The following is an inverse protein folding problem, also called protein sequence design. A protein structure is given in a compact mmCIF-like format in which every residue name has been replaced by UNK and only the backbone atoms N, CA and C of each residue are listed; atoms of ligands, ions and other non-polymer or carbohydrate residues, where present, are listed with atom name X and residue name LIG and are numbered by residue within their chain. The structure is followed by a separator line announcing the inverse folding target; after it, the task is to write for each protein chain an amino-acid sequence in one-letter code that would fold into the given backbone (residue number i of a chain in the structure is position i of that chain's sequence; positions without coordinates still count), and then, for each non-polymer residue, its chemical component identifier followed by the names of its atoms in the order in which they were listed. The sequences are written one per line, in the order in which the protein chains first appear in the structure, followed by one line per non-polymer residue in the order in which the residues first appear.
data_IF_887858409696
#
_entry.id   IF_887858409696
#
_cell.length_a   1.000
_cell.length_b   1.000
_cell.length_c   1.000
_cell.angle_alpha   90.00
_cell.angle_beta   90.00
_cell.angle_gamma   90.00
#
_symmetry.space_group_name_H-M   'P 1'
#
loop_
_entity.id
_entity.type
_entity.pdbx_description
1 polymer ?
#
# COMPACT_ATOMS: atom_id res chain seq x y z
N UNK A 1 8.78 -2.04 43.26
CA UNK A 1 10.09 -1.29 42.63
C UNK A 1 10.06 -2.04 40.79
N UNK A 2 9.38 -1.86 40.10
CA UNK A 2 9.71 -2.71 38.76
C UNK A 2 10.46 -1.42 37.98
N UNK A 3 12.06 -1.86 37.24
CA UNK A 3 12.49 -0.94 37.01
C UNK A 3 11.92 -1.22 35.20
N UNK A 4 11.69 0.16 34.55
CA UNK A 4 11.12 -0.19 33.03
C UNK A 4 12.63 -0.24 32.24
N UNK A 5 12.79 -1.27 31.74
CA UNK A 5 13.98 -1.59 30.47
C UNK A 5 13.36 -0.29 29.46
N UNK A 6 14.49 0.90 29.06
CA UNK A 6 14.13 1.38 27.98
C UNK A 6 14.75 0.98 26.94
N UNK A 7 14.42 0.45 26.09
CA UNK A 7 14.89 -0.30 24.82
C UNK A 7 14.68 0.60 23.72
N UNK A 8 16.35 1.01 23.36
CA UNK A 8 16.76 1.86 22.42
C UNK A 8 16.62 1.36 20.90
N UNK A 9 15.40 0.89 20.37
CA UNK A 9 15.07 0.60 19.22
C UNK A 9 15.92 1.51 18.42
N UNK A 10 16.35 1.49 17.53
CA UNK A 10 16.82 2.27 16.31
C UNK A 10 16.73 1.30 15.62
N UNK A 11 15.60 1.25 14.68
CA UNK A 11 15.03 0.42 12.83
C UNK A 11 15.66 1.98 12.23
N UNK A 12 17.14 1.32 12.10
CA UNK A 12 17.90 2.97 10.90
C UNK A 12 17.13 1.87 9.43
N UNK A 13 15.74 2.42 9.31
CA UNK A 13 14.70 2.97 8.08
C UNK A 13 13.41 2.93 8.72
N UNK A 14 13.19 4.21 8.46
CA UNK A 14 11.77 4.27 8.54
C UNK A 14 11.19 2.94 8.12
N UNK A 15 9.30 3.08 8.84
CA UNK A 15 8.55 1.93 8.60
C UNK A 15 8.06 1.92 6.82
N UNK A 16 8.94 1.18 6.43
CA UNK A 16 8.70 0.22 4.48
C UNK A 16 7.13 0.45 4.43
N UNK A 17 6.75 1.53 4.29
CA UNK A 17 5.59 2.39 3.38
C UNK A 17 5.37 2.64 2.29
N UNK A 18 4.53 2.19 1.50
CA UNK A 18 4.78 2.77 -0.17
C UNK A 18 3.85 3.73 -0.03
N UNK A 19 2.68 3.98 0.87
CA UNK A 19 1.78 5.24 0.44
C UNK A 19 2.20 6.54 -0.35
N UNK A 20 3.67 6.64 -0.50
CA UNK A 20 3.88 7.65 -1.63
C UNK A 20 4.56 6.84 -2.75
N UNK A 21 4.27 5.59 -2.96
CA UNK A 21 4.32 4.99 -4.33
C UNK A 21 3.05 5.17 -4.34
N UNK A 22 1.89 4.11 -3.87
CA UNK A 22 0.31 4.37 -4.04
C UNK A 22 -0.58 5.72 -4.57
N UNK A 23 0.20 6.96 -3.82
CA UNK A 23 -0.08 8.12 -3.64
C UNK A 23 0.31 8.43 -5.64
N UNK A 24 1.79 8.16 -6.35
CA UNK A 24 1.98 8.16 -7.65
C UNK A 24 1.52 7.54 -8.32
N UNK A 25 1.34 6.38 -8.16
CA UNK A 25 0.25 5.04 -9.02
C UNK A 25 -0.94 5.69 -9.45
N UNK A 26 -1.26 6.04 -8.27
CA UNK A 26 -2.60 6.95 -8.46
C UNK A 26 -2.88 8.07 -9.43
N UNK A 27 -1.88 8.84 -9.44
CA UNK A 27 -1.75 9.71 -10.52
C UNK A 27 -1.79 10.79 -9.04
N UNK A 28 -1.97 11.32 -8.18
CA UNK A 28 -2.27 12.15 -7.17
C UNK A 28 -0.83 13.11 -6.65
N UNK A 29 -1.22 14.50 -6.60
CA UNK A 29 -0.46 15.54 -5.98
C UNK A 29 -0.81 15.04 -4.32
N UNK A 30 0.57 15.37 -3.59
CA UNK A 30 0.23 15.59 -1.93
C UNK A 30 -0.78 16.37 -1.27
N UNK A 31 -0.93 17.75 -2.75
CA UNK A 31 -2.52 18.42 -1.76
C UNK A 31 -3.58 17.93 -2.75
N UNK A 32 -3.67 16.97 -3.58
CA UNK A 32 -5.06 15.98 -3.79
C UNK A 32 -5.30 15.24 -2.90
N UNK A 33 -4.58 14.36 -2.48
CA UNK A 33 -4.34 13.29 -1.67
C UNK A 33 -5.04 13.72 -0.24
N UNK A 34 -4.16 14.44 0.21
CA UNK A 34 -4.51 15.43 1.59
C UNK A 34 -6.20 15.96 2.11
N UNK A 35 -6.51 16.72 0.46
CA UNK A 35 -7.87 17.04 0.33
C UNK A 35 -8.75 15.65 0.29
N UNK A 36 -8.41 14.68 -0.08
CA UNK A 36 -9.77 13.77 -0.28
C UNK A 36 -9.44 13.07 1.39
N UNK A 37 -8.24 13.07 2.19
CA UNK A 37 -8.43 12.23 3.27
C UNK A 37 -8.84 13.56 4.41
N UNK A 38 -9.26 14.94 4.19
CA UNK A 38 -9.22 15.91 5.23
C UNK A 38 -8.28 15.99 5.68
N UNK A 39 -7.11 16.38 5.50
CA UNK A 39 -5.50 16.73 6.23
C UNK A 39 -4.78 17.77 5.38
N UNK A 40 -3.89 17.95 5.99
CA UNK A 40 -3.12 19.34 5.65
C UNK A 40 -2.09 18.47 4.54
N UNK A 41 -1.72 19.32 3.84
CA UNK A 41 -0.72 18.70 2.86
C UNK A 41 0.73 18.11 3.52
N UNK A 42 0.64 19.67 4.44
CA UNK A 42 2.01 19.24 5.85
C UNK A 42 2.30 17.39 6.19
N UNK A 43 1.04 16.96 6.44
CA UNK A 43 0.84 15.83 7.24
C UNK A 43 1.18 14.78 6.45
N UNK A 44 0.65 14.87 5.07
CA UNK A 44 1.05 14.31 3.81
C UNK A 44 2.42 14.36 3.88
N UNK A 45 2.90 15.27 3.58
CA UNK A 45 4.73 15.23 3.12
C UNK A 45 5.35 14.76 4.52
N UNK A 46 4.73 14.65 5.73
CA UNK A 46 5.46 14.35 6.96
C UNK A 46 5.37 12.78 7.14
N UNK A 47 4.46 12.48 6.76
CA UNK A 47 3.83 11.14 6.46
C UNK A 47 4.92 10.08 5.84
N UNK A 48 4.92 10.75 4.26
CA UNK A 48 5.60 10.21 3.39
C UNK A 48 7.60 10.23 3.34
N UNK A 49 7.51 11.13 4.34
CA UNK A 49 8.90 11.23 4.74
C UNK A 49 9.77 10.74 6.11
N UNK A 50 8.35 9.91 6.43
CA UNK A 50 8.73 9.10 7.78
C UNK A 50 8.66 10.33 8.77
N UNK A 51 8.96 11.24 8.68
CA UNK A 51 9.04 12.15 10.17
C UNK A 51 7.38 12.31 10.89
N UNK A 52 6.50 11.65 10.57
CA UNK A 52 5.27 11.30 10.94
C UNK A 52 5.02 10.05 10.72
N UNK A 53 4.62 8.94 11.88
CA UNK A 53 4.18 7.71 11.96
C UNK A 53 2.69 7.84 11.27
N UNK A 54 1.99 7.08 10.72
CA UNK A 54 0.62 6.54 10.48
C UNK A 54 0.22 5.79 11.27
N UNK A 55 -1.54 6.12 12.23
CA UNK A 55 -2.21 5.52 12.79
C UNK A 55 -3.30 4.75 11.94
N UNK A 56 -3.96 3.67 12.60
CA UNK A 56 -4.54 3.26 11.93
C UNK A 56 -5.82 3.49 11.60
N UNK A 57 -6.40 4.16 11.91
CA UNK A 57 -7.33 4.95 11.22
C UNK A 57 -6.95 5.93 9.85
N UNK A 58 -5.42 6.45 10.09
CA UNK A 58 -5.08 7.28 8.80
C UNK A 58 -5.00 6.48 7.93
N UNK A 59 -4.08 4.80 8.39
CA UNK A 59 -3.86 4.48 7.26
C UNK A 59 -5.01 3.57 6.28
N UNK A 60 -6.27 3.10 7.17
CA UNK A 60 -7.75 3.00 6.37
C UNK A 60 -8.06 3.84 5.61
N UNK A 61 -8.20 5.09 6.10
CA UNK A 61 -8.63 6.67 5.49
C UNK A 61 -8.22 6.69 4.32
N UNK A 62 -6.40 6.59 4.17
CA UNK A 62 -5.38 6.66 3.17
C UNK A 62 -5.76 5.23 2.00
N UNK A 63 -6.20 4.30 2.64
CA UNK A 63 -6.46 3.04 1.50
C UNK A 63 -7.31 2.81 1.14
N UNK A 64 -8.54 3.78 1.48
CA UNK A 64 -10.18 3.71 0.73
C UNK A 64 -9.82 5.34 -0.34
N UNK A 65 -9.19 6.01 0.20
CA UNK A 65 -8.47 7.47 -0.68
C UNK A 65 -7.84 6.56 -2.19
N UNK A 66 -6.93 6.03 -1.67
CA UNK A 66 -6.08 4.90 -2.71
C UNK A 66 -6.30 4.22 -3.70
N UNK A 67 -8.17 3.73 -2.96
CA UNK A 67 -8.31 2.49 -3.71
C UNK A 67 -7.58 1.26 -3.72
N UNK A 68 -7.41 0.84 -2.38
CA UNK A 68 -6.52 -0.23 -1.62
C UNK A 68 -6.55 -0.70 -0.44
N UNK A 69 -5.98 -2.28 0.22
CA UNK A 69 -6.35 -2.66 1.41
C UNK A 69 -5.20 -2.17 2.45
N UNK A 70 -5.60 -1.29 3.51
CA UNK A 70 -4.20 -1.07 4.32
C UNK A 70 -2.89 -1.42 4.12
N UNK A 71 -3.58 -3.25 3.91
CA UNK A 71 -2.10 -4.09 4.67
C UNK A 71 -1.23 -3.42 2.99
N UNK A 72 -1.74 -3.22 1.75
CA UNK A 72 -1.04 -3.29 0.62
C UNK A 72 0.21 -1.33 0.52
N UNK A 73 -0.55 -0.63 1.64
CA UNK A 73 0.27 0.89 1.92
C UNK A 73 1.68 0.20 2.68
N UNK A 74 1.66 -1.24 3.22
CA UNK A 74 2.35 -1.46 4.51
C UNK A 74 3.51 -2.49 3.69
N UNK A 75 3.12 -3.36 2.74
CA UNK A 75 4.11 -4.59 2.14
C UNK A 75 4.22 -4.46 0.79
N UNK A 76 3.45 -3.81 -0.07
CA UNK A 76 3.59 -3.50 -1.55
C UNK A 76 3.56 -2.74 -2.22
N UNK A 77 4.61 -2.51 -3.38
CA UNK A 77 5.24 -1.00 -3.84
C UNK A 77 4.49 -1.65 -5.29
N UNK A 78 3.80 -0.74 -5.80
CA UNK A 78 2.56 -0.68 -6.55
C UNK A 78 3.30 -0.37 -8.17
N UNK A 79 4.45 0.23 -7.72
CA UNK A 79 5.35 0.82 -9.05
C UNK A 79 6.86 -0.64 -9.35
N UNK A 80 6.63 -1.52 -8.58
CA UNK A 80 7.49 -2.76 -8.87
C UNK A 80 7.04 -3.77 -10.05
N UNK A 81 7.76 -3.56 -11.43
CA UNK A 81 7.38 -3.89 -12.50
C UNK A 81 7.80 -5.62 -11.87
N UNK A 82 6.67 -6.61 -12.44
CA UNK A 82 6.47 -7.93 -12.44
C UNK A 82 5.99 -8.59 -11.28
N UNK A 83 5.45 -7.57 -10.15
CA UNK A 83 4.26 -7.80 -9.05
C UNK A 83 2.66 -8.43 -9.29
N UNK A 84 3.03 -9.72 -9.03
CA UNK A 84 1.51 -10.34 -9.26
C UNK A 84 0.01 -9.60 -8.52
N UNK A 85 -0.08 -8.66 -7.76
CA UNK A 85 -0.67 -7.67 -7.63
C UNK A 85 -1.51 -7.29 -8.66
N UNK A 86 -0.65 -6.48 -9.63
CA UNK A 86 -0.87 -5.84 -10.43
C UNK A 86 -2.33 -6.32 -11.52
N UNK A 87 -2.70 -7.27 -11.47
CA UNK A 87 -3.53 -8.16 -11.99
C UNK A 87 -4.54 -8.14 -11.52
N UNK A 88 -4.67 -7.93 -9.93
CA UNK A 88 -5.83 -7.56 -9.21
C UNK A 88 -7.07 -6.80 -9.52
N UNK A 89 -6.94 -5.57 -9.82
CA UNK A 89 -7.76 -4.69 -10.11
C UNK A 89 -8.16 -4.81 -11.41
N UNK A 90 -7.26 -5.67 -12.64
CA UNK A 90 -7.53 -6.17 -13.75
C UNK A 90 -8.65 -7.31 -13.72
N UNK A 91 -8.51 -8.09 -12.70
CA UNK A 91 -9.05 -9.39 -12.83
C UNK A 91 -10.85 -8.86 -11.86
N UNK A 92 -10.98 -7.95 -11.21
CA UNK A 92 -11.91 -7.20 -10.69
C UNK A 92 -12.96 -7.14 -11.89
N UNK A 93 -12.82 -6.26 -12.88
CA UNK A 93 -13.74 -5.91 -13.71
C UNK A 93 -13.80 -7.38 -14.63
N UNK A 94 -13.11 -8.44 -15.10
CA UNK A 94 -13.29 -9.57 -15.32
C UNK A 94 -14.43 -10.32 -14.98
N UNK A 95 -15.14 -10.76 -16.45
CA UNK A 95 -16.25 -11.68 -15.80
C UNK A 95 -15.80 -13.43 -15.36
N UNK A 96 -16.39 -13.60 -14.21
CA UNK A 96 -16.12 -15.10 -13.82
C UNK A 96 -15.44 -16.08 -14.64
N UNK A 97 -16.08 -16.46 -15.76
CA UNK A 97 -15.95 -17.37 -16.08
C UNK A 97 -14.06 -17.34 -17.00
N UNK A 98 -14.12 -16.27 -17.10
CA UNK A 98 -12.81 -15.43 -17.84
C UNK A 98 -11.44 -15.88 -16.53
N UNK A 99 -12.30 -15.16 -15.60
CA UNK A 99 -11.04 -15.35 -14.31
C UNK A 99 -10.67 -16.79 -14.06
N UNK A 100 -11.72 -17.77 -13.93
CA UNK A 100 -11.55 -19.26 -14.10
C UNK A 100 -10.33 -19.68 -15.06
N UNK A 101 -10.74 -19.23 -16.26
CA UNK A 101 -9.55 -19.81 -17.46
C UNK A 101 -8.49 -18.93 -16.90
N UNK A 102 -8.03 -17.68 -16.64
CA UNK A 102 -6.87 -17.09 -16.27
C UNK A 102 -6.17 -18.37 -15.10
N UNK A 103 -6.75 -18.27 -13.76
CA UNK A 103 -6.62 -19.40 -13.17
C UNK A 103 -5.61 -20.30 -13.56
N UNK A 104 -6.68 -21.49 -14.60
CA UNK A 104 -6.44 -22.82 -15.18
C UNK A 104 -5.19 -22.59 -15.56
N UNK A 105 -4.52 -21.97 -16.40
CA UNK A 105 -3.48 -21.34 -17.50
C UNK A 105 -2.57 -21.13 -16.57
N UNK A 106 -2.59 -20.31 -15.05
CA UNK A 106 -0.99 -19.99 -14.19
C UNK A 106 -1.35 -21.48 -13.53
N UNK A 107 -1.84 -22.46 -12.89
CA UNK A 107 -1.91 -23.63 -12.54
C UNK A 107 -1.08 -24.43 -13.34
N UNK A 108 -1.41 -24.21 -14.59
CA UNK A 108 -0.61 -25.49 -15.91
C UNK A 108 0.62 -25.09 -16.03
N UNK A 109 1.13 -24.14 -15.81
CA UNK A 109 2.22 -22.99 -16.01
C UNK A 109 3.28 -23.54 -15.14
N UNK A 110 2.35 -23.58 -13.62
CA UNK A 110 2.99 -23.99 -12.63
C UNK A 110 3.29 -25.41 -12.38
N UNK A 111 2.48 -26.16 -13.13
CA UNK A 111 2.56 -27.78 -13.19
C UNK A 111 3.66 -28.47 -13.97
N UNK A 112 4.43 -27.59 -15.07
CA UNK A 112 4.75 -28.19 -16.53
C UNK A 112 6.16 -27.53 -15.88
N UNK A 113 6.79 -27.30 -14.72
CA UNK A 113 8.02 -26.71 -14.69
C UNK A 113 8.90 -27.74 -13.46
#
# INVERSE_FOLDING_TARGET
MGTRVRTNFKPNDGPRHFIRQWRKHRGLTQEQLASRVEVATSTISQLETGKQGYSQPMLETLADALGCQPADLLMRDPLREGAFWSIEDQLKSVPVERRNQIIAVVETLLKTG
#
